data_IF_888001293000
#
_entry.id   IF_888001293000
#
_cell.length_a   1.000
_cell.length_b   1.000
_cell.length_c   1.000
_cell.angle_alpha   90.00
_cell.angle_beta   90.00
_cell.angle_gamma   90.00
#
_symmetry.space_group_name_H-M   'P 1'
#
loop_
_entity.id
_entity.type
_entity.pdbx_description
1 polymer ?
#
# COMPACT_ATOMS: atom_id res chain seq x y z
N UNK A 1 -6.90 -10.75 -5.44
CA UNK A 1 -7.84 -9.64 -4.21
C UNK A 1 -6.76 -9.87 -3.15
N UNK A 2 -5.80 -8.95 -3.05
CA UNK A 2 -5.08 -8.96 -1.84
C UNK A 2 -5.94 -8.39 -0.78
N UNK A 3 -5.63 -9.24 0.81
CA UNK A 3 -6.42 -8.72 1.73
C UNK A 3 -5.47 -7.77 2.14
N UNK A 4 -6.23 -6.21 2.76
CA UNK A 4 -5.14 -5.60 3.58
C UNK A 4 -4.32 -5.86 5.02
N UNK A 5 -4.19 -7.00 5.41
CA UNK A 5 -3.45 -7.69 6.09
C UNK A 5 -2.12 -8.26 5.11
N UNK A 6 -2.15 -8.80 4.00
CA UNK A 6 -1.27 -9.26 3.62
C UNK A 6 -0.47 -7.68 3.55
N UNK A 7 -1.30 -6.76 2.68
CA UNK A 7 -0.50 -5.74 2.36
C UNK A 7 0.59 -5.05 3.45
N UNK A 8 -0.04 -4.75 4.60
CA UNK A 8 0.15 -4.92 6.00
C UNK A 8 2.01 -5.03 6.14
N UNK A 9 1.81 -6.96 5.36
CA UNK A 9 2.79 -7.72 6.06
C UNK A 9 3.90 -7.51 5.00
N UNK A 10 3.31 -7.09 3.59
CA UNK A 10 4.11 -6.84 2.95
C UNK A 10 4.93 -5.51 2.70
N UNK A 11 4.44 -4.38 3.42
CA UNK A 11 4.99 -3.28 3.86
C UNK A 11 5.57 -2.97 5.00
N UNK A 12 5.78 -4.05 5.88
CA UNK A 12 6.49 -4.46 7.23
C UNK A 12 7.86 -4.99 6.55
N UNK A 13 8.16 -6.02 6.11
CA UNK A 13 8.86 -6.84 5.46
C UNK A 13 9.89 -5.94 4.84
N UNK A 14 9.24 -4.92 3.63
CA UNK A 14 9.78 -4.44 2.42
C UNK A 14 10.96 -2.90 3.75
N UNK A 15 10.15 -2.56 4.82
CA UNK A 15 10.99 -1.96 5.32
C UNK A 15 11.72 -2.17 6.29
N UNK A 16 11.81 -3.77 6.50
CA UNK A 16 12.68 -4.46 7.25
C UNK A 16 12.15 -3.84 9.10
N UNK A 17 10.58 -4.37 9.64
CA UNK A 17 10.04 -3.90 10.78
C UNK A 17 10.02 -5.21 11.68
N UNK A 18 10.11 -5.35 11.98
CA UNK A 18 9.95 -6.13 13.22
C UNK A 18 8.53 -5.86 13.61
N UNK A 19 7.07 -6.60 14.16
CA UNK A 19 5.95 -6.34 14.46
C UNK A 19 6.27 -5.64 16.12
N UNK A 20 7.17 -5.51 17.14
CA UNK A 20 7.50 -4.77 18.09
C UNK A 20 8.11 -3.16 17.46
N UNK A 21 8.65 -3.33 16.58
CA UNK A 21 9.18 -1.61 15.63
C UNK A 21 7.70 -1.19 15.24
N UNK A 22 7.15 -1.92 14.11
CA UNK A 22 5.71 -2.11 13.65
C UNK A 22 4.83 -1.16 14.96
N UNK A 23 4.93 -1.77 15.96
CA UNK A 23 4.38 -1.39 17.10
C UNK A 23 4.49 0.04 17.57
N UNK A 24 5.80 0.39 17.61
CA UNK A 24 6.17 1.64 18.51
C UNK A 24 5.97 2.72 17.99
N UNK A 25 6.17 1.95 16.15
CA UNK A 25 6.21 3.28 15.32
C UNK A 25 4.67 3.83 14.69
N UNK A 26 3.75 2.45 15.00
CA UNK A 26 2.09 2.81 14.87
C UNK A 26 1.56 3.40 16.11
N UNK A 27 1.91 3.29 17.04
CA UNK A 27 0.95 2.85 18.65
C UNK A 27 0.43 2.32 18.35
N UNK A 28 0.67 1.06 17.61
CA UNK A 28 -0.56 -0.08 18.21
C UNK A 28 0.40 -1.21 18.70
N UNK A 29 -0.57 -2.42 19.39
CA UNK A 29 -0.20 -3.61 20.42
C UNK A 29 0.36 -4.62 18.74
N UNK A 30 1.85 -4.90 19.10
CA UNK A 30 2.19 -6.27 18.42
C UNK A 30 1.09 -6.98 17.78
N UNK A 31 0.79 -7.78 19.08
CA UNK A 31 -0.13 -9.03 18.73
C UNK A 31 -1.33 -8.05 17.61
N UNK A 32 -2.01 -7.30 18.19
CA UNK A 32 -3.12 -6.08 16.67
C UNK A 32 -2.38 -6.33 15.58
N UNK A 33 -1.28 -6.15 15.35
CA UNK A 33 -0.75 -6.18 14.00
C UNK A 33 -0.58 -7.53 13.43
N UNK A 34 -0.15 -8.67 14.18
CA UNK A 34 0.32 -9.63 13.47
C UNK A 34 -1.52 -10.45 13.25
N UNK A 35 -2.32 -10.43 14.45
CA UNK A 35 -3.83 -10.63 13.87
C UNK A 35 -4.44 -10.26 12.47
N UNK A 36 -4.00 -8.71 12.35
CA UNK A 36 -4.26 -7.99 11.00
C UNK A 36 -3.26 -8.88 9.94
N UNK A 37 -2.32 -8.64 10.20
CA UNK A 37 -1.77 -9.35 8.74
C UNK A 37 -1.90 -11.12 8.69
N UNK A 38 -2.59 -11.47 9.49
CA UNK A 38 -2.90 -13.16 9.81
C UNK A 38 -4.39 -12.81 9.52
N UNK A 39 -5.17 -11.66 9.16
CA UNK A 39 -6.22 -12.25 8.47
C UNK A 39 -7.64 -12.52 10.01
N UNK A 40 -6.86 -12.69 10.96
CA UNK A 40 -7.61 -12.73 12.46
C UNK A 40 -8.11 -11.40 13.12
N UNK A 41 -8.33 -10.40 12.27
CA UNK A 41 -9.08 -8.76 12.25
C UNK A 41 -8.91 -7.89 11.47
N UNK A 42 -9.75 -7.70 11.15
CA UNK A 42 -10.07 -6.47 10.40
C UNK A 42 -9.27 -4.91 11.26
N UNK A 43 -8.97 -4.32 11.09
CA UNK A 43 -8.00 -3.22 11.27
C UNK A 43 -9.25 -1.84 11.12
N UNK A 44 -9.38 -0.97 12.37
CA UNK A 44 -10.65 -0.18 12.09
C UNK A 44 -10.13 1.45 11.93
N UNK A 45 -10.39 2.51 11.67
CA UNK A 45 -10.19 3.69 11.06
C UNK A 45 -8.97 4.14 11.64
N UNK A 46 -8.92 4.00 13.02
CA UNK A 46 -7.69 4.53 13.59
C UNK A 46 -6.56 4.18 13.57
N UNK A 47 -6.39 2.81 13.63
CA UNK A 47 -5.30 1.71 12.90
C UNK A 47 -4.95 1.96 11.75
N UNK A 48 -6.04 2.16 10.82
CA UNK A 48 -5.37 2.70 9.37
C UNK A 48 -4.94 3.58 9.31
N UNK A 49 -4.84 4.29 10.37
CA UNK A 49 -4.37 6.07 9.47
C UNK A 49 -2.85 6.00 10.52
N UNK A 50 -3.19 5.21 11.64
CA UNK A 50 -1.69 4.99 12.38
C UNK A 50 -0.69 4.07 11.66
N UNK A 51 -0.92 3.07 11.20
CA UNK A 51 -0.44 2.32 9.86
C UNK A 51 0.18 3.08 8.57
N UNK A 52 -0.87 3.98 8.13
CA UNK A 52 -0.28 4.60 7.68
C UNK A 52 0.48 5.67 7.37
N UNK A 53 0.56 6.27 8.87
CA UNK A 53 2.00 7.28 9.21
C UNK A 53 2.72 6.94 9.51
N UNK A 54 2.76 5.19 9.64
CA UNK A 54 3.71 4.71 10.62
C UNK A 54 5.06 4.39 9.05
N UNK A 55 4.39 4.08 8.05
CA UNK A 55 4.53 3.65 6.64
C UNK A 55 5.03 4.77 6.16
N UNK A 56 4.89 5.84 6.30
CA UNK A 56 5.09 7.80 5.37
C UNK A 56 3.80 7.05 3.79
N UNK A 57 2.94 6.29 4.20
CA UNK A 57 2.16 6.47 2.88
C UNK A 57 0.44 6.94 3.21
N UNK A 58 -0.14 7.22 1.75
CA UNK A 58 -1.67 7.56 1.84
C UNK A 58 -2.30 6.21 2.64
N UNK A 59 -3.80 6.63 3.00
CA UNK A 59 -4.47 5.40 3.66
C UNK A 59 -4.89 5.18 2.44
N UNK A 60 -5.07 5.86 1.34
CA UNK A 60 -5.92 5.29 -0.41
C UNK A 60 -4.86 4.29 -0.87
N UNK A 61 -3.76 4.56 -0.56
CA UNK A 61 -2.58 3.21 -0.77
C UNK A 61 -2.83 2.06 0.07
N UNK A 62 -2.78 2.09 1.47
CA UNK A 62 -3.14 0.95 2.63
C UNK A 62 -4.69 0.42 1.83
N UNK A 63 -5.40 1.08 1.14
CA UNK A 63 -6.88 0.75 1.67
C UNK A 63 -7.16 -0.02 0.03
N UNK A 64 -6.04 0.40 -1.01
CA UNK A 64 -5.92 0.32 -2.41
C UNK A 64 -5.62 -1.27 -2.68
N UNK A 65 -6.61 -1.61 -3.72
CA UNK A 65 -6.48 -3.32 -4.33
C UNK A 65 -5.52 -2.90 -5.43
N UNK A 66 -5.21 -1.81 -5.82
CA UNK A 66 -4.62 -1.09 -7.21
C UNK A 66 -3.61 -1.31 -7.80
N UNK A 67 -2.45 -2.33 -7.21
CA UNK A 67 -1.32 -2.36 -7.18
C UNK A 67 -1.44 -3.20 -8.38
N UNK A 68 -2.21 -4.44 -8.58
CA UNK A 68 -2.57 -5.16 -9.68
C UNK A 68 -2.78 -4.34 -11.13
N UNK A 69 -3.32 -3.52 -10.80
CA UNK A 69 -3.62 -2.07 -12.44
C UNK A 69 -2.22 -1.95 -12.95
N UNK A 70 -1.27 -1.59 -12.19
CA UNK A 70 -0.28 -0.89 -13.06
C UNK A 70 0.51 -2.09 -13.36
N UNK A 71 0.46 -3.08 -12.60
CA UNK A 71 1.50 -4.23 -13.24
C UNK A 71 0.49 -5.37 -14.80
N UNK A 72 -0.59 -5.10 -14.27
CA UNK A 72 -1.39 -5.10 -15.26
C UNK A 72 -0.90 -4.15 -17.31
N UNK A 73 -1.36 -3.28 -16.66
CA UNK A 73 -0.73 -1.64 -17.26
C UNK A 73 0.31 -1.87 -18.22
N UNK A 74 1.17 -2.00 -17.17
CA UNK A 74 2.65 -2.47 -18.00
C UNK A 74 3.09 -3.88 -18.34
N UNK A 75 2.20 -4.79 -17.77
CA UNK A 75 2.64 -6.07 -18.96
C UNK A 75 1.76 -6.23 -20.15
N UNK A 76 0.41 -5.53 -20.00
CA UNK A 76 -0.85 -5.27 -21.41
C UNK A 76 0.04 -4.35 -22.60
N UNK A 77 1.03 -3.51 -21.98
CA UNK A 77 1.16 -2.55 -22.87
C UNK A 77 0.94 -1.45 -23.47
N UNK A 78 0.92 -0.31 -23.02
CA UNK A 78 0.20 1.04 -23.16
C UNK A 78 1.28 1.07 -25.08
N UNK A 79 -0.13 1.24 -26.18
CA UNK A 79 0.40 1.65 -26.99
C UNK A 79 1.20 2.60 -27.16
N UNK A 80 2.67 2.74 -27.38
CA UNK A 80 3.37 4.06 -27.21
C UNK A 80 3.32 4.99 -28.21
N UNK A 81 2.19 4.87 -29.18
CA UNK A 81 1.82 5.43 -30.30
C UNK A 81 0.93 6.91 -29.92
N UNK A 82 0.53 6.75 -28.58
CA UNK A 82 -0.83 7.78 -28.37
C UNK A 82 -0.19 8.78 -27.44
N UNK A 83 0.77 8.37 -26.26
CA UNK A 83 1.65 9.16 -25.33
C UNK A 83 2.06 10.58 -25.54
N UNK A 84 2.63 10.31 -26.63
CA UNK A 84 4.04 11.03 -27.55
C UNK A 84 3.06 12.25 -28.20
N UNK A 85 2.04 12.19 -28.78
CA UNK A 85 0.74 13.14 -28.97
C UNK A 85 -0.11 14.44 -27.91
N UNK A 86 0.40 13.75 -26.83
CA UNK A 86 -0.10 14.42 -25.19
C UNK A 86 1.14 15.83 -25.14
N UNK A 87 2.18 15.56 -25.57
CA UNK A 87 3.34 16.35 -25.02
C UNK A 87 3.45 17.70 -26.04
N UNK A 88 3.28 17.71 -27.31
CA UNK A 88 3.56 18.90 -27.99
C UNK A 88 2.49 20.14 -28.03
N UNK A 89 1.67 19.97 -27.33
CA UNK A 89 0.18 21.01 -27.44
C UNK A 89 0.65 22.26 -25.88
N UNK A 90 1.35 22.24 -25.41
CA UNK A 90 1.75 23.17 -24.14
C UNK A 90 3.02 24.00 -24.34
N UNK A 91 3.49 23.78 -26.01
CA UNK A 91 4.55 24.47 -26.59
C UNK A 91 3.74 25.67 -27.82
N UNK A 92 2.83 26.93 -27.12
CA UNK A 92 1.97 27.71 -27.72
C UNK A 92 1.50 28.79 -26.88
#
# INVERSE_FOLDING_TARGET
MIKIGQKIRKLRDEKNYTLEELGKLSNLDPTSISRFENNKAIPHSNSIKKLASAFHISIDYLLSDSIELLSTFLEKGVCKECYESTFEKEKK
#
